data_IF_018239778145
#
_entry.id   IF_018239778145
#
_cell.length_a   1.000
_cell.length_b   1.000
_cell.length_c   1.000
_cell.angle_alpha   90.00
_cell.angle_beta   90.00
_cell.angle_gamma   90.00
#
_symmetry.space_group_name_H-M   'P 1'
#
loop_
_entity.id
_entity.type
_entity.pdbx_description
1 polymer ?
#
# COMPACT_ATOMS: atom_id res chain seq x y z
N UNK A 1 -1.37 7.49 -16.14
CA UNK A 1 -2.41 6.08 -16.39
C UNK A 1 -3.15 6.35 -14.61
N UNK A 2 -3.96 5.96 -14.38
CA UNK A 2 -5.10 5.86 -13.21
C UNK A 2 -5.67 4.10 -12.91
N UNK A 3 -5.56 4.00 -11.77
CA UNK A 3 -5.85 2.92 -11.28
C UNK A 3 -6.78 3.08 -10.11
N UNK A 4 -7.92 2.73 -9.68
CA UNK A 4 -8.93 2.74 -9.07
C UNK A 4 -9.41 1.64 -8.54
N UNK A 5 -9.08 1.11 -7.15
CA UNK A 5 -9.37 -0.24 -6.86
C UNK A 5 -10.04 -0.43 -5.27
N UNK A 6 -11.32 -0.84 -4.74
CA UNK A 6 -11.81 -0.89 -3.81
C UNK A 6 -12.24 -2.17 -3.00
N UNK A 7 -12.47 -2.72 -1.63
CA UNK A 7 -12.50 -3.77 -1.34
C UNK A 7 -13.13 -3.76 0.19
N UNK A 8 -14.40 -4.49 0.30
CA UNK A 8 -15.13 -4.40 1.47
C UNK A 8 -14.39 -5.12 2.44
N UNK A 9 -14.45 -4.97 3.66
CA UNK A 9 -13.38 -5.70 4.69
C UNK A 9 -14.38 -5.70 6.14
N UNK A 10 -14.66 -6.94 6.55
CA UNK A 10 -15.73 -7.02 7.97
C UNK A 10 -14.97 -6.62 9.51
N UNK A 11 -14.64 -5.62 9.18
CA UNK A 11 -13.82 -5.09 10.17
C UNK A 11 -14.62 -3.51 10.25
N UNK A 12 -14.18 -2.79 11.38
CA UNK A 12 -14.41 -1.58 11.71
C UNK A 12 -13.89 -0.59 11.15
N UNK A 13 -13.65 0.48 10.92
CA UNK A 13 -12.97 1.50 10.36
C UNK A 13 -11.69 2.12 11.38
N UNK A 14 -11.58 1.93 12.65
CA UNK A 14 -10.49 2.33 12.86
C UNK A 14 -9.60 0.96 13.25
N UNK A 15 -10.28 -0.49 13.03
CA UNK A 15 -9.44 -1.59 12.86
C UNK A 15 -8.65 -1.46 11.73
N UNK A 16 -8.98 -1.26 10.67
CA UNK A 16 -8.64 -1.04 9.30
C UNK A 16 -7.92 -0.08 9.10
N UNK A 17 -8.13 1.26 9.53
CA UNK A 17 -7.24 2.45 9.74
C UNK A 17 -5.95 1.86 10.50
N UNK A 18 -5.96 1.30 11.93
CA UNK A 18 -4.71 0.98 12.41
C UNK A 18 -3.98 0.40 11.27
N UNK A 19 -4.27 -1.11 10.43
CA UNK A 19 -3.45 -1.34 10.00
C UNK A 19 -3.21 -0.62 8.82
N UNK A 20 -3.84 0.06 7.77
CA UNK A 20 -3.22 0.51 6.75
C UNK A 20 -2.48 1.89 7.11
N UNK A 21 -2.88 2.63 8.45
CA UNK A 21 -2.05 4.04 8.42
C UNK A 21 -0.86 3.83 9.79
N UNK A 22 -1.42 3.38 11.13
CA UNK A 22 -0.76 3.48 12.10
C UNK A 22 0.24 2.61 12.20
N UNK A 23 0.25 1.30 11.38
CA UNK A 23 0.96 0.33 10.68
C UNK A 23 1.67 0.06 9.38
N UNK A 24 1.60 1.95 8.83
CA UNK A 24 1.90 1.51 7.35
C UNK A 24 3.22 1.22 6.89
N UNK A 25 4.39 1.08 7.91
CA UNK A 25 5.84 0.97 7.73
C UNK A 25 5.79 -0.69 7.67
N UNK A 26 4.79 -1.53 8.85
CA UNK A 26 4.82 -2.63 8.88
C UNK A 26 4.11 -3.76 7.85
N UNK A 27 4.03 -3.06 6.43
CA UNK A 27 2.84 -3.40 5.45
C UNK A 27 4.05 -4.55 5.36
N UNK A 28 4.96 -5.00 5.45
CA UNK A 28 6.14 -6.03 5.18
C UNK A 28 5.81 -7.16 6.15
N UNK A 29 5.30 -6.97 6.76
CA UNK A 29 4.44 -8.43 7.80
C UNK A 29 3.71 -8.95 7.55
N UNK A 30 2.53 -8.57 6.67
CA UNK A 30 1.90 -9.18 6.08
C UNK A 30 1.02 -9.08 4.39
N UNK A 31 1.82 -8.30 3.67
CA UNK A 31 1.75 -8.36 2.37
C UNK A 31 2.80 -9.11 1.61
N UNK A 32 2.34 -9.97 0.59
CA UNK A 32 3.35 -10.76 -0.24
C UNK A 32 3.84 -9.74 -1.37
N UNK A 33 3.65 -8.57 -1.66
CA UNK A 33 3.74 -8.19 -2.41
C UNK A 33 5.19 -7.24 -1.89
N UNK A 34 4.99 -7.01 -0.63
CA UNK A 34 6.63 -5.95 -0.56
C UNK A 34 7.21 -7.34 0.86
N UNK A 35 8.67 -7.53 0.20
CA UNK A 35 9.38 -7.90 0.76
C UNK A 35 10.07 -8.26 2.21
N UNK A 36 9.96 -6.67 2.61
CA UNK A 36 10.48 -6.32 3.86
C UNK A 36 10.23 -4.57 3.66
N UNK A 37 9.79 -4.02 4.65
CA UNK A 37 9.59 -2.76 4.70
C UNK A 37 10.24 -2.21 6.61
N UNK A 38 10.35 -0.71 6.21
CA UNK A 38 10.53 0.15 7.84
C UNK A 38 10.03 1.54 7.43
N UNK A 39 10.29 1.91 8.47
CA UNK A 39 10.49 3.58 8.44
C UNK A 39 10.75 4.14 7.87
N UNK A 40 10.40 5.20 6.66
CA UNK A 40 11.47 6.14 6.05
C UNK A 40 11.75 7.02 6.79
N UNK A 41 13.19 7.33 7.44
CA UNK A 41 13.98 8.02 8.32
C UNK A 41 14.18 9.63 7.56
N UNK A 42 14.14 9.89 6.31
CA UNK A 42 14.38 10.68 5.41
C UNK A 42 12.97 11.70 5.54
N UNK A 43 11.63 10.97 5.72
CA UNK A 43 10.71 11.58 5.48
C UNK A 43 9.54 12.35 7.35
N UNK A 44 9.13 13.72 7.24
CA UNK A 44 8.57 14.49 8.30
C UNK A 44 7.71 13.72 8.30
N UNK A 45 7.09 13.18 9.61
CA UNK A 45 5.96 12.57 10.12
C UNK A 45 4.38 13.63 10.09
N UNK A 46 3.86 13.53 9.62
CA UNK A 46 2.23 14.57 9.91
C UNK A 46 1.90 14.35 10.89
N UNK A 47 1.31 15.31 10.90
CA UNK A 47 0.30 15.66 12.64
C UNK A 47 -1.13 13.97 12.46
N UNK A 48 -0.75 13.33 13.60
CA UNK A 48 -1.79 12.50 13.98
C UNK A 48 -0.92 10.64 13.20
N UNK A 49 -0.12 11.27 12.38
CA UNK A 49 0.88 10.02 12.10
C UNK A 49 1.84 9.48 12.45
N UNK A 50 1.71 7.85 12.86
CA UNK A 50 3.05 7.25 13.66
C UNK A 50 4.34 7.44 13.03
N UNK A 51 4.52 7.52 11.36
CA UNK A 51 5.50 7.54 10.94
C UNK A 51 5.58 8.66 9.62
N UNK A 52 6.22 9.19 8.90
CA UNK A 52 6.61 10.42 7.86
C UNK A 52 6.51 9.49 6.20
N UNK A 53 6.71 8.02 6.52
CA UNK A 53 6.63 7.00 4.97
C UNK A 53 7.07 5.78 5.21
N UNK A 54 7.64 5.14 4.48
CA UNK A 54 8.05 3.71 4.46
C UNK A 54 9.41 3.51 3.28
N UNK A 55 10.14 2.56 3.68
CA UNK A 55 10.64 1.63 2.91
C UNK A 55 10.63 0.59 2.45
N UNK A 56 10.68 0.20 1.06
CA UNK A 56 9.70 -1.04 0.88
C UNK A 56 10.50 -1.71 -0.30
N UNK A 57 11.76 -3.01 0.02
CA UNK A 57 12.06 -4.17 -0.53
C UNK A 57 10.79 -4.74 -1.66
N UNK A 58 10.52 -4.55 -3.10
CA UNK A 58 9.72 -5.28 -3.61
C UNK A 58 10.11 -5.77 -4.87
N UNK A 59 9.40 -6.65 -5.57
CA UNK A 59 10.04 -6.94 -6.84
C UNK A 59 10.31 -5.91 -7.76
N UNK A 60 9.79 -4.74 -7.88
CA UNK A 60 10.11 -3.81 -8.50
C UNK A 60 11.05 -2.70 -8.35
N UNK A 61 11.61 -3.16 -6.91
CA UNK A 61 13.20 -2.78 -6.62
C UNK A 61 12.68 -2.33 -5.00
N UNK A 62 13.32 -1.06 -5.02
CA UNK A 62 13.71 -1.07 -3.36
C UNK A 62 12.58 1.20 -3.65
N UNK A 63 11.54 0.82 -3.26
CA UNK A 63 10.74 2.06 -3.21
C UNK A 63 10.62 2.70 -1.58
N UNK A 64 10.73 3.99 -1.99
CA UNK A 64 10.31 4.84 -1.18
C UNK A 64 8.90 5.75 -1.20
N UNK A 65 8.19 5.60 0.00
CA UNK A 65 7.09 6.43 -0.04
C UNK A 65 6.83 7.13 1.16
N UNK A 66 6.21 8.29 0.64
CA UNK A 66 6.50 9.82 1.71
C UNK A 66 5.12 9.94 1.41
N UNK A 67 4.65 10.33 2.97
CA UNK A 67 3.09 11.05 3.16
C UNK A 67 2.98 12.73 2.58
N UNK A 68 2.36 12.62 1.93
CA UNK A 68 1.62 14.87 1.41
C UNK A 68 0.91 14.58 1.57
N UNK A 69 -0.41 14.10 2.28
CA UNK A 69 -1.41 14.23 3.02
C UNK A 69 -1.74 13.44 4.07
N UNK A 70 -2.26 13.36 5.00
CA UNK A 70 -2.72 13.10 6.30
C UNK A 70 -4.07 13.49 6.97
N UNK A 71 -4.58 12.77 7.25
CA UNK A 71 -6.12 13.15 7.86
C UNK A 71 -6.85 12.05 8.80
N UNK A 72 -6.63 11.76 9.83
CA UNK A 72 -6.57 10.82 11.13
C UNK A 72 -8.53 10.83 11.08
N UNK A 73 -9.20 11.93 10.93
CA UNK A 73 -10.25 12.42 10.86
C UNK A 73 -11.23 11.73 9.70
N UNK A 74 -10.62 12.21 8.34
CA UNK A 74 -11.77 11.38 7.15
C UNK A 74 -10.83 10.13 7.09
N UNK A 75 -10.03 9.64 7.82
CA UNK A 75 -9.45 8.31 7.50
C UNK A 75 -8.58 8.26 6.43
N UNK A 76 -7.81 9.04 5.76
CA UNK A 76 -7.70 9.39 4.24
C UNK A 76 -6.08 9.80 4.30
N UNK A 77 -5.17 9.23 4.00
CA UNK A 77 -3.96 9.76 3.55
C UNK A 77 -3.50 9.55 1.71
N UNK A 78 -2.56 10.30 1.91
CA UNK A 78 -2.27 10.39 0.09
C UNK A 78 -0.30 10.19 0.43
N UNK A 79 0.38 9.14 -0.54
CA UNK A 79 1.72 9.59 -0.78
C UNK A 79 2.48 9.41 -2.17
N UNK A 80 3.36 9.81 -1.82
CA UNK A 80 4.31 9.96 -3.31
C UNK A 80 5.29 8.44 -3.13
N UNK A 81 5.31 7.92 -4.19
CA UNK A 81 6.76 6.70 -4.50
C UNK A 81 7.68 7.05 -5.32
N UNK A 82 8.96 6.83 -4.82
CA UNK A 82 10.10 6.93 -5.74
C UNK A 82 11.01 5.95 -5.47
N UNK A 83 11.35 5.41 -6.60
CA UNK A 83 12.42 4.22 -6.52
C UNK A 83 11.98 3.20 -7.89
N UNK A 84 10.89 3.63 -8.25
CA UNK A 84 9.75 3.41 -9.51
C UNK A 84 11.36 2.90 -10.84
N UNK A 85 10.96 2.13 -11.62
CA UNK A 85 11.38 2.22 -12.59
C UNK A 85 11.61 3.82 -13.51
N UNK A 86 12.18 3.43 -14.67
CA UNK A 86 12.71 5.18 -14.61
C UNK A 86 11.52 5.49 -15.75
N UNK A 87 10.96 4.32 -16.37
CA UNK A 87 10.23 5.19 -16.99
C UNK A 87 8.59 5.67 -16.33
N UNK A 88 8.57 5.21 -15.29
CA UNK A 88 7.75 6.47 -14.69
C UNK A 88 8.50 7.54 -13.79
N UNK A 89 7.87 8.88 -14.13
CA UNK A 89 8.02 9.76 -13.62
C UNK A 89 7.29 10.07 -12.32
N UNK A 90 6.34 9.93 -12.68
CA UNK A 90 5.76 10.61 -10.92
C UNK A 90 4.34 8.92 -10.45
N UNK A 91 4.45 8.52 -9.34
CA UNK A 91 3.32 7.95 -8.86
C UNK A 91 3.48 8.49 -7.76
N UNK A 92 2.03 8.41 -7.55
CA UNK A 92 0.68 9.20 -6.14
C UNK A 92 -0.18 8.00 -5.84
N UNK A 93 -0.46 7.51 -4.61
CA UNK A 93 -1.35 6.59 -3.72
C UNK A 93 -2.00 7.45 -3.20
N UNK A 94 -3.50 7.18 -3.37
CA UNK A 94 -4.26 7.98 -1.94
C UNK A 94 -5.26 6.46 -1.82
N UNK A 95 -5.47 6.73 -0.40
CA UNK A 95 -5.74 5.37 0.49
C UNK A 95 -7.08 6.18 1.24
N UNK A 96 -8.13 5.71 1.10
CA UNK A 96 -9.49 5.97 2.18
C UNK A 96 -10.29 5.08 2.40
N UNK A 97 -10.25 5.60 3.85
CA UNK A 97 -11.23 3.58 4.62
C UNK A 97 -12.86 4.50 4.94
N UNK A 98 -13.72 3.96 4.51
CA UNK A 98 -15.07 4.26 4.93
C UNK A 98 -15.87 3.06 5.69
N UNK A 99 -16.52 3.63 6.49
CA UNK A 99 -17.85 2.81 7.06
C UNK A 99 -18.53 2.12 5.97
N UNK A 100 -18.56 0.87 5.62
CA UNK A 100 -19.24 0.07 5.36
C UNK A 100 -20.62 -0.86 5.85
N UNK A 101 -21.14 -0.47 6.58
CA UNK A 101 -21.73 -1.01 7.73
C UNK A 101 -21.55 -1.00 8.89
N UNK A 102 -22.11 -2.07 10.19
CA UNK A 102 -22.37 -1.67 11.32
C UNK A 102 -21.07 -2.08 11.91
N UNK A 103 -20.25 -3.11 10.98
CA UNK A 103 -19.06 -3.76 11.63
C UNK A 103 -18.28 -4.09 10.34
N UNK A 104 -18.16 -3.19 9.33
CA UNK A 104 -17.55 -3.27 8.04
C UNK A 104 -16.82 -1.82 7.72
N UNK A 105 -16.22 -2.06 6.70
CA UNK A 105 -15.29 -0.97 6.04
C UNK A 105 -15.28 -1.12 4.67
N UNK A 106 -15.11 -0.09 3.40
CA UNK A 106 -14.43 -0.28 2.31
C UNK A 106 -13.07 0.48 2.21
N UNK A 107 -12.05 0.01 2.20
CA UNK A 107 -10.87 0.68 1.69
C UNK A 107 -10.73 0.80 0.06
N UNK A 108 -10.36 1.98 -0.21
CA UNK A 108 -10.30 2.39 -1.49
C UNK A 108 -8.99 2.95 -1.91
N UNK A 109 -8.39 2.39 -2.83
CA UNK A 109 -6.70 2.98 -3.95
C UNK A 109 -7.31 3.33 -4.89
N UNK A 110 -6.79 4.72 -4.79
CA UNK A 110 -6.60 5.56 -6.03
C UNK A 110 -5.13 5.70 -6.34
N UNK A 111 -4.33 5.46 -7.54
CA UNK A 111 -3.34 5.28 -7.74
C UNK A 111 -2.76 5.93 -9.12
N UNK A 112 -2.51 7.10 -9.39
CA UNK A 112 -2.28 8.13 -10.18
C UNK A 112 -0.59 7.73 -10.24
N UNK A 113 0.13 7.43 -11.94
CA UNK A 113 1.11 7.86 -12.77
C UNK A 113 1.03 8.30 -13.86
N UNK A 114 2.30 9.28 -13.54
CA UNK A 114 2.83 9.44 -14.95
C UNK A 114 4.13 8.49 -15.84
N UNK A 115 3.75 8.85 -16.71
CA UNK A 115 5.27 7.84 -17.78
C UNK A 115 5.42 8.74 -18.63
N UNK A 116 6.55 8.70 -18.84
CA UNK A 116 7.38 8.82 -20.37
C UNK A 116 7.37 8.31 -21.57
N UNK A 117 7.97 8.83 -22.64
CA UNK A 117 7.32 8.23 -24.12
C UNK A 117 7.86 6.39 -24.28
N UNK A 118 8.89 5.82 -23.21
CA UNK A 118 9.19 4.30 -23.49
C UNK A 118 7.95 3.65 -22.54
N UNK A 119 7.37 4.56 -21.29
CA UNK A 119 6.31 4.10 -20.17
C UNK A 119 5.01 3.68 -21.01
N UNK A 120 4.65 4.40 -22.61
CA UNK A 120 3.72 4.25 -22.65
C UNK A 120 3.43 3.23 -23.83
N UNK A 121 4.39 2.45 -24.23
CA UNK A 121 4.70 1.68 -24.65
C UNK A 121 4.64 0.28 -23.93
N UNK A 122 5.15 0.08 -22.79
CA UNK A 122 5.65 -0.56 -22.08
C UNK A 122 4.22 -0.39 -20.61
N UNK A 123 3.19 0.07 -20.63
CA UNK A 123 2.32 0.67 -19.93
C UNK A 123 0.71 -0.80 -20.26
N UNK A 124 0.81 -1.71 -21.17
CA UNK A 124 -0.19 -2.66 -21.18
C UNK A 124 0.49 -3.47 -19.83
N UNK A 125 1.35 -3.92 -20.09
CA UNK A 125 2.14 -5.33 -19.50
C UNK A 125 2.25 -4.75 -17.98
N UNK A 126 3.13 -3.18 -17.47
CA UNK A 126 3.15 -2.93 -16.67
C UNK A 126 1.90 -3.18 -16.06
N UNK A 127 0.60 -2.45 -16.89
CA UNK A 127 -0.68 -2.59 -16.02
C UNK A 127 -1.58 -3.80 -15.82
N UNK A 128 -1.41 -4.75 -16.18
CA UNK A 128 -1.48 -6.00 -15.82
C UNK A 128 -1.22 -6.87 -14.41
N UNK A 129 0.41 -6.02 -14.78
CA UNK A 129 0.87 -7.23 -13.51
C UNK A 129 0.42 -6.06 -12.33
N UNK A 130 0.58 -4.59 -12.22
CA UNK A 130 -0.07 -3.52 -11.13
C UNK A 130 -1.46 -4.48 -10.59
N UNK A 131 -2.02 -5.01 -12.01
CA UNK A 131 -3.84 -4.65 -11.69
C UNK A 131 -3.26 -6.26 -10.17
N UNK A 132 -2.37 -7.17 -10.92
CA UNK A 132 -2.48 -8.62 -10.23
C UNK A 132 -2.12 -8.04 -8.80
N UNK A 133 -0.81 -7.62 -8.74
CA UNK A 133 -0.56 -7.34 -7.43
C UNK A 133 -1.36 -6.12 -6.27
N UNK A 134 -2.29 -5.27 -6.98
CA UNK A 134 -2.88 -4.86 -6.55
C UNK A 134 -4.43 -5.78 -5.85
N UNK A 135 -4.51 -6.43 -6.59
CA UNK A 135 -5.72 -7.20 -5.57
C UNK A 135 -5.34 -8.23 -4.89
N UNK A 136 -4.19 -9.36 -5.20
CA UNK A 136 -3.39 -10.06 -4.22
C UNK A 136 -3.37 -9.06 -2.90
N UNK A 137 -2.46 -7.69 -2.92
CA UNK A 137 -2.31 -6.75 -1.90
C UNK A 137 -4.03 -6.76 -1.16
N UNK A 138 -5.26 -6.07 -1.85
CA UNK A 138 -6.54 -5.62 -1.00
C UNK A 138 -6.63 -7.34 -0.39
N UNK A 139 -6.77 -8.45 -1.17
CA UNK A 139 -7.23 -9.67 -0.45
C UNK A 139 -6.64 -10.06 0.80
N UNK A 140 -5.01 -9.84 0.82
CA UNK A 140 -4.42 -9.90 1.92
C UNK A 140 -4.45 -9.14 3.25
N UNK A 141 -4.72 -7.99 2.66
CA UNK A 141 -5.01 -6.51 3.80
C UNK A 141 -6.42 -7.17 4.59
N UNK A 142 -7.40 -7.50 3.45
CA UNK A 142 -8.93 -7.95 3.95
C UNK A 142 -8.35 -9.56 5.05
N UNK A 143 -7.89 -10.01 4.38
CA UNK A 143 -7.62 -11.38 5.33
C UNK A 143 -6.88 -10.65 6.64
N UNK A 144 -5.59 -10.25 6.91
CA UNK A 144 -5.29 -9.76 7.76
C UNK A 144 -5.69 -8.74 8.66
N UNK A 145 -6.29 -7.85 8.01
CA UNK A 145 -7.66 -6.82 9.06
C UNK A 145 -8.56 -7.74 9.79
N UNK A 146 -9.01 -8.55 9.05
CA UNK A 146 -10.41 -9.46 9.46
C UNK A 146 -9.95 -10.19 10.96
N UNK A 147 -8.69 -11.07 10.29
CA UNK A 147 -8.52 -12.39 11.52
C UNK A 147 -7.20 -12.04 11.68
N UNK A 148 -6.01 -11.17 11.38
CA UNK A 148 -4.61 -11.55 11.66
C UNK A 148 -4.10 -12.82 10.86
N UNK A 149 -4.79 -13.08 9.67
CA UNK A 149 -4.25 -14.03 8.59
C UNK A 149 -3.24 -13.57 7.86
N UNK A 150 -2.37 -14.39 7.95
CA UNK A 150 -0.85 -13.89 6.55
C UNK A 150 -0.89 -15.11 5.49
N UNK A 151 -1.31 -14.61 4.50
CA UNK A 151 -0.74 -15.66 3.37
C UNK A 151 0.33 -16.66 3.20
N UNK A 152 0.00 -17.81 2.96
CA UNK A 152 0.97 -18.74 2.87
C UNK A 152 2.20 -18.03 1.98
N UNK A 153 1.82 -17.45 1.08
CA UNK A 153 2.96 -16.77 0.09
C UNK A 153 3.79 -16.34 0.78
N UNK A 154 3.37 -15.05 2.12
CA UNK A 154 4.17 -14.21 2.45
C UNK A 154 4.58 -14.94 3.95
N UNK A 155 4.19 -15.58 4.21
CA UNK A 155 4.50 -16.96 5.64
C UNK A 155 6.03 -17.66 4.85
N UNK A 156 5.97 -18.25 3.57
CA UNK A 156 7.18 -18.40 3.10
C UNK A 156 8.29 -17.50 2.81
N UNK A 157 8.19 -15.99 2.27
CA UNK A 157 8.84 -14.81 2.41
C UNK A 157 9.53 -15.00 4.10
N UNK A 158 8.68 -14.49 4.96
CA UNK A 158 9.06 -14.48 5.93
C UNK A 158 10.30 -15.37 6.62
N UNK A 159 10.03 -16.99 6.50
CA UNK A 159 10.75 -17.81 6.78
C UNK A 159 11.49 -18.09 6.28
N UNK A 160 11.91 -17.69 4.86
CA UNK A 160 13.24 -16.69 4.00
C UNK A 160 14.14 -15.79 5.08
N UNK A 161 13.75 -14.89 5.27
CA UNK A 161 13.99 -13.83 5.38
C UNK A 161 15.15 -14.61 7.02
N UNK A 162 14.26 -15.36 7.94
CA UNK A 162 14.64 -15.40 9.23
C UNK A 162 15.66 -16.62 9.07
N UNK A 163 16.16 -17.45 7.94
CA UNK A 163 16.48 -18.30 7.74
C UNK A 163 18.32 -17.39 7.26
#
# INVERSE_FOLDING_TARGET
MQFQKSIRIDADTDTVWDVVAHQFDAVGEWSSAVQSSGPNPEASTPEGATVGGRVCATDFGDLKETFTAYSEENKRFTFEVTGMPSFITKAQNTVTVKPAGANASEVSLNILMETNAIGKIMAPMFKIRLTSTLNTFLDELKDYAESGTVSAKKQKQLAKAAA
#
